data_IF_687552505882
#
_entry.id   IF_687552505882
#
_cell.length_a   1.000
_cell.length_b   1.000
_cell.length_c   1.000
_cell.angle_alpha   90.00
_cell.angle_beta   90.00
_cell.angle_gamma   90.00
#
_symmetry.space_group_name_H-M   'P 1'
#
loop_
_entity.id
_entity.type
_entity.pdbx_description
1 polymer ?
#
# COMPACT_ATOMS: atom_id res chain seq x y z
N UNK A 1 22.88 19.56 -65.92
CA UNK A 1 22.03 18.38 -65.45
C UNK A 1 22.50 17.79 -64.23
N UNK A 2 21.78 17.58 -63.23
CA UNK A 2 22.29 17.10 -61.99
C UNK A 2 22.74 17.67 -61.17
N UNK A 3 21.56 18.26 -60.16
CA UNK A 3 22.17 18.40 -58.76
C UNK A 3 21.80 17.21 -57.97
N UNK A 4 23.28 16.78 -57.49
CA UNK A 4 22.96 16.32 -56.33
C UNK A 4 23.29 17.03 -54.85
N UNK A 5 21.41 16.20 -54.45
CA UNK A 5 21.25 16.87 -53.04
C UNK A 5 21.89 16.08 -51.77
N UNK A 6 23.01 16.90 -51.14
CA UNK A 6 23.45 16.25 -49.42
C UNK A 6 21.99 15.91 -48.95
N UNK A 7 22.29 14.92 -47.92
CA UNK A 7 21.20 14.82 -47.30
C UNK A 7 21.49 15.25 -45.96
N UNK A 8 20.47 16.07 -45.32
CA UNK A 8 20.36 16.83 -44.18
C UNK A 8 21.07 16.09 -42.97
N UNK A 9 21.77 17.08 -42.14
CA UNK A 9 22.90 16.54 -41.14
C UNK A 9 21.82 16.27 -40.22
N UNK A 10 22.17 14.88 -39.33
CA UNK A 10 21.47 14.53 -38.53
C UNK A 10 22.15 15.23 -37.33
N UNK A 11 21.37 16.35 -36.81
CA UNK A 11 22.39 16.58 -35.37
C UNK A 11 21.86 15.76 -34.47
N UNK A 12 23.44 15.62 -33.87
CA UNK A 12 22.79 14.09 -32.47
C UNK A 12 21.62 14.69 -31.35
N UNK A 13 20.62 13.61 -31.61
CA UNK A 13 19.62 14.18 -30.16
C UNK A 13 20.08 14.47 -29.13
N UNK A 14 19.79 15.28 -28.32
CA UNK A 14 20.11 14.97 -26.74
C UNK A 14 19.64 14.06 -26.03
N UNK A 15 20.53 12.61 -25.97
CA UNK A 15 20.05 11.91 -25.36
C UNK A 15 19.90 12.19 -23.54
N UNK A 16 18.35 12.61 -23.86
CA UNK A 16 17.86 12.47 -21.95
C UNK A 16 18.02 11.44 -21.48
N UNK A 17 19.13 12.01 -20.90
CA UNK A 17 19.75 11.17 -19.83
C UNK A 17 18.39 11.33 -18.56
N UNK A 18 17.94 10.28 -18.62
CA UNK A 18 16.74 10.00 -17.46
C UNK A 18 16.77 11.05 -16.31
N UNK A 19 16.56 11.49 -15.74
CA UNK A 19 17.11 11.73 -14.48
C UNK A 19 17.29 10.64 -13.30
N UNK A 20 18.80 10.77 -13.36
CA UNK A 20 19.02 9.67 -12.10
C UNK A 20 17.78 9.65 -11.10
N UNK A 21 16.75 8.87 -11.17
CA UNK A 21 15.77 8.53 -10.19
C UNK A 21 16.72 8.20 -8.83
N UNK A 22 17.08 9.23 -8.26
CA UNK A 22 17.72 9.02 -6.73
C UNK A 22 17.23 7.74 -6.17
N UNK A 23 18.28 6.73 -6.13
CA UNK A 23 17.84 5.48 -5.53
C UNK A 23 17.49 5.59 -4.30
N UNK A 24 16.80 5.91 -3.77
CA UNK A 24 16.53 6.52 -1.86
C UNK A 24 16.29 5.12 -1.86
N UNK A 25 16.39 4.09 -1.23
CA UNK A 25 16.03 3.14 -0.57
C UNK A 25 14.32 3.07 -0.39
N UNK A 26 13.44 2.07 -0.24
CA UNK A 26 11.82 2.83 0.20
C UNK A 26 12.09 3.09 1.56
N UNK A 27 13.03 1.99 2.62
CA UNK A 27 12.87 2.22 3.61
C UNK A 27 13.40 4.03 4.41
N UNK A 28 14.47 4.57 3.52
CA UNK A 28 14.43 6.00 3.71
C UNK A 28 13.69 6.51 3.28
N UNK A 29 12.46 6.55 2.66
CA UNK A 29 11.58 6.83 1.66
C UNK A 29 10.44 7.11 2.83
N UNK A 30 10.44 6.15 3.58
CA UNK A 30 9.19 6.17 4.27
C UNK A 30 9.51 6.60 5.90
N UNK A 31 10.35 6.42 6.40
CA UNK A 31 11.54 6.97 7.18
C UNK A 31 11.22 8.38 7.40
N UNK A 32 11.61 8.87 6.00
CA UNK A 32 11.51 9.94 5.69
C UNK A 32 10.13 10.61 5.70
N UNK A 33 8.94 10.32 5.33
CA UNK A 33 7.75 10.90 5.28
C UNK A 33 6.98 10.79 5.98
N UNK A 34 7.19 9.61 7.10
CA UNK A 34 6.85 9.37 8.72
C UNK A 34 7.15 10.76 9.32
N UNK A 35 8.78 11.38 9.12
CA UNK A 35 8.71 12.61 10.01
C UNK A 35 7.86 13.44 9.49
N UNK A 36 8.08 13.98 8.11
CA UNK A 36 7.23 14.83 7.79
C UNK A 36 6.01 14.97 7.79
N UNK A 37 5.40 13.83 7.87
CA UNK A 37 3.40 13.49 8.25
C UNK A 37 2.89 13.39 9.58
N UNK A 38 4.20 13.13 10.94
CA UNK A 38 4.30 13.38 11.85
C UNK A 38 3.24 14.86 12.26
N UNK A 39 3.65 16.06 11.79
CA UNK A 39 2.95 17.35 11.88
C UNK A 39 1.86 17.60 11.50
N UNK A 40 0.92 16.66 10.54
CA UNK A 40 -0.08 16.77 9.95
C UNK A 40 -0.08 17.26 8.86
N UNK A 41 1.22 17.67 7.77
CA UNK A 41 1.11 18.58 6.54
C UNK A 41 0.28 18.61 6.01
N UNK A 42 -0.86 19.55 5.80
CA UNK A 42 -1.90 19.72 4.44
C UNK A 42 -1.86 20.46 3.55
N UNK A 43 -1.38 20.53 2.70
CA UNK A 43 -1.05 19.31 1.74
C UNK A 43 -0.09 18.25 1.84
N UNK A 44 -0.45 16.95 1.61
CA UNK A 44 0.64 16.11 1.95
C UNK A 44 2.25 16.06 1.10
N UNK A 45 3.01 16.71 2.14
CA UNK A 45 4.43 16.50 1.55
C UNK A 45 5.05 15.92 0.42
N UNK A 46 5.72 16.87 -0.77
CA UNK A 46 6.39 15.62 -1.77
C UNK A 46 6.84 14.21 -1.70
N UNK A 47 7.63 14.22 -0.32
CA UNK A 47 8.44 12.85 0.18
C UNK A 47 7.46 12.12 0.47
N UNK A 48 6.17 12.60 0.88
CA UNK A 48 5.38 11.32 0.87
C UNK A 48 4.77 10.89 -0.15
N UNK A 49 4.29 12.11 -1.04
CA UNK A 49 3.70 11.58 -2.18
C UNK A 49 4.22 10.30 -2.84
N UNK A 50 6.05 10.77 -3.05
CA UNK A 50 6.71 9.60 -3.58
C UNK A 50 6.32 8.34 -2.45
N UNK A 51 6.81 8.49 -1.42
CA UNK A 51 6.54 7.06 -1.10
C UNK A 51 5.25 6.39 -1.49
N UNK A 52 4.01 7.20 -1.01
CA UNK A 52 3.01 6.21 -1.38
C UNK A 52 3.10 5.99 -3.27
N UNK A 53 3.71 6.54 -4.07
CA UNK A 53 3.45 6.22 -5.55
C UNK A 53 4.72 4.93 -5.46
N UNK A 54 5.26 4.56 -4.90
CA UNK A 54 6.06 3.57 -4.59
C UNK A 54 5.64 2.57 -4.24
N UNK A 55 5.18 2.77 -3.29
CA UNK A 55 4.23 1.25 -1.80
C UNK A 55 2.83 0.91 -3.27
N UNK A 56 2.37 1.97 -3.70
CA UNK A 56 1.17 1.67 -4.90
C UNK A 56 2.17 0.53 -6.07
N UNK A 57 3.27 1.06 -6.24
CA UNK A 57 3.96 0.56 -7.41
C UNK A 57 4.12 -0.61 -7.30
N UNK A 58 4.44 -1.41 -6.45
CA UNK A 58 5.48 -2.46 -5.39
C UNK A 58 3.83 -2.84 -5.38
N UNK A 59 2.38 -2.84 -4.78
CA UNK A 59 1.59 -3.11 -4.51
C UNK A 59 0.57 -3.86 -5.92
N UNK A 60 0.77 -3.03 -7.01
CA UNK A 60 0.57 -3.24 -8.03
C UNK A 60 1.62 -4.37 -8.89
N UNK A 61 2.99 -4.04 -8.69
CA UNK A 61 3.77 -5.34 -9.62
C UNK A 61 3.59 -6.74 -8.86
N UNK A 62 3.56 -6.48 -7.28
CA UNK A 62 3.32 -7.84 -6.33
C UNK A 62 1.67 -8.45 -7.20
N UNK A 63 0.70 -7.78 -7.31
CA UNK A 63 -0.58 -8.20 -7.93
C UNK A 63 -0.39 -8.93 -9.03
N UNK A 64 0.07 -8.54 -9.72
CA UNK A 64 0.35 -8.81 -11.35
C UNK A 64 1.55 -9.94 -11.54
N UNK A 65 2.49 -9.83 -10.25
CA UNK A 65 2.79 -11.56 -10.65
C UNK A 65 2.25 -12.53 -10.21
N UNK A 66 1.23 -12.57 -9.31
CA UNK A 66 0.06 -13.62 -8.87
C UNK A 66 -0.41 -13.81 -9.69
N UNK A 67 -0.50 -15.12 -10.31
CA UNK A 67 -1.87 -15.56 -11.34
C UNK A 67 -3.37 -15.51 -10.66
N UNK A 68 -3.40 -15.77 -9.77
CA UNK A 68 -5.08 -16.09 -9.09
C UNK A 68 -5.54 -14.63 -8.77
N UNK A 69 -6.80 -13.99 -9.55
CA UNK A 69 -7.39 -13.67 -8.95
C UNK A 69 -8.10 -14.21 -8.00
N UNK A 70 -8.93 -13.33 -7.08
CA UNK A 70 -9.23 -13.79 -5.47
C UNK A 70 -9.49 -12.74 -4.55
N UNK A 71 -10.41 -12.68 -3.50
CA UNK A 71 -10.13 -12.39 -2.43
C UNK A 71 -9.11 -12.60 -1.18
N UNK A 72 -9.08 -11.09 -1.26
CA UNK A 72 -7.82 -10.88 -0.27
C UNK A 72 -7.93 -9.83 0.69
N UNK A 73 -7.14 -10.16 1.65
CA UNK A 73 -7.09 -8.93 2.99
C UNK A 73 -5.60 -7.73 2.65
N UNK A 74 -5.88 -7.17 2.98
CA UNK A 74 -4.84 -5.79 2.91
C UNK A 74 -4.72 -5.06 4.40
N UNK A 75 -3.40 -4.89 4.40
CA UNK A 75 -2.83 -4.09 5.87
C UNK A 75 -2.19 -2.50 5.08
N UNK A 76 -2.80 -1.14 5.45
CA UNK A 76 -2.62 -0.26 4.58
C UNK A 76 -1.51 0.55 6.02
N UNK A 77 -0.27 1.16 5.99
CA UNK A 77 0.07 1.93 7.71
C UNK A 77 0.10 3.14 6.82
N UNK A 78 -0.38 4.06 7.60
CA UNK A 78 -0.74 5.77 7.54
C UNK A 78 0.28 6.34 8.53
N UNK A 79 1.15 6.77 7.93
CA UNK A 79 1.48 8.60 9.00
C UNK A 79 1.12 9.29 9.09
N UNK A 80 0.99 10.21 9.96
CA UNK A 80 0.23 11.10 10.42
C UNK A 80 0.37 11.50 11.98
N UNK A 81 -0.15 12.34 12.15
CA UNK A 81 -0.28 12.98 13.57
C UNK A 81 0.07 12.39 14.70
N UNK A 82 -1.51 11.19 14.24
CA UNK A 82 -1.55 9.92 15.51
C UNK A 82 -1.77 8.89 14.03
N UNK A 83 -0.46 8.24 13.91
CA UNK A 83 -0.10 7.03 12.93
C UNK A 83 -1.58 5.91 13.17
N UNK A 84 -1.77 5.27 12.00
CA UNK A 84 -2.86 4.27 11.97
C UNK A 84 -2.40 2.78 10.86
N UNK A 85 -2.89 1.84 11.69
CA UNK A 85 -2.99 0.55 10.71
C UNK A 85 -4.36 0.71 10.07
N UNK A 86 -4.66 0.19 8.92
CA UNK A 86 -6.14 -0.69 8.62
C UNK A 86 -5.58 -1.92 7.99
N UNK A 87 -6.65 -3.09 8.38
CA UNK A 87 -6.75 -4.03 7.79
C UNK A 87 -8.54 -3.95 7.24
N UNK A 88 -7.99 -4.66 5.94
CA UNK A 88 -9.67 -4.05 5.26
C UNK A 88 -9.34 -5.69 4.38
N UNK A 89 -10.49 -6.32 3.55
CA UNK A 89 -10.56 -6.66 2.24
C UNK A 89 -10.83 -6.37 1.15
N UNK A 90 -10.26 -7.31 -0.04
CA UNK A 90 -11.25 -6.81 -1.41
C UNK A 90 -11.42 -8.15 -2.05
N UNK A 91 -12.53 -8.53 -2.89
CA UNK A 91 -13.32 -9.16 -3.73
C UNK A 91 -12.43 -9.78 -4.70
N UNK A 92 -11.23 -8.64 -5.37
CA UNK A 92 -11.01 -8.87 -6.64
C UNK A 92 -9.88 -8.02 -6.74
N UNK A 93 -8.37 -8.04 -7.80
CA UNK A 93 -7.49 -7.16 -7.39
C UNK A 93 -7.82 -5.81 -8.03
N UNK A 94 -8.79 -5.67 -9.08
CA UNK A 94 -9.26 -4.24 -9.40
C UNK A 94 -10.04 -3.18 -8.64
N UNK A 95 -10.88 -4.39 -7.52
CA UNK A 95 -11.43 -3.75 -6.36
C UNK A 95 -10.36 -3.08 -5.38
N UNK A 96 -9.26 -3.99 -4.65
CA UNK A 96 -8.26 -3.70 -3.82
C UNK A 96 -7.52 -2.65 -4.45
N UNK A 97 -6.87 -2.36 -5.44
CA UNK A 97 -6.63 -1.13 -6.08
C UNK A 97 -7.59 0.23 -6.22
N UNK A 98 -8.69 -0.30 -6.27
CA UNK A 98 -9.80 0.84 -6.03
C UNK A 98 -9.98 1.30 -5.10
N UNK A 99 -10.24 0.49 -3.67
CA UNK A 99 -10.16 0.97 -2.38
C UNK A 99 -8.87 1.14 -1.69
N UNK A 100 -7.70 1.25 -1.97
CA UNK A 100 -6.07 1.66 -1.70
C UNK A 100 -5.69 3.22 -2.03
N UNK A 101 -6.68 3.23 -3.65
CA UNK A 101 -7.00 4.56 -3.78
C UNK A 101 -7.67 5.76 -3.20
N UNK A 102 -9.21 4.93 -2.51
CA UNK A 102 -10.17 5.54 -2.06
C UNK A 102 -9.48 6.09 -0.98
N UNK A 103 -9.09 5.11 -0.23
CA UNK A 103 -8.29 5.26 1.33
C UNK A 103 -7.10 6.52 1.00
N UNK A 104 -6.40 6.45 0.40
CA UNK A 104 -5.03 7.59 0.00
C UNK A 104 -5.79 8.64 -0.25
N UNK A 105 -6.87 8.86 -1.36
CA UNK A 105 -7.78 10.54 -1.23
C UNK A 105 -8.24 10.56 -0.63
N UNK A 106 -8.56 9.71 0.57
CA UNK A 106 -9.43 10.37 2.26
C UNK A 106 -8.08 10.89 3.11
N UNK A 107 -7.44 10.29 3.05
CA UNK A 107 -6.17 10.41 4.26
C UNK A 107 -5.83 11.63 3.75
N UNK A 108 -5.02 11.52 2.45
CA UNK A 108 -4.51 12.57 2.16
C UNK A 108 -5.22 14.23 2.22
N UNK A 109 -6.73 13.92 2.64
CA UNK A 109 -6.91 15.30 3.23
C UNK A 109 -6.94 15.58 4.32
N UNK A 110 -6.80 14.93 5.23
CA UNK A 110 -6.87 14.70 7.03
C UNK A 110 -4.79 14.88 7.13
N UNK A 111 -4.17 15.20 6.24
CA UNK A 111 -2.60 15.24 6.51
C UNK A 111 -1.83 13.66 6.87
N UNK A 112 -2.75 12.79 6.57
CA UNK A 112 -2.27 11.26 6.36
C UNK A 112 -1.50 10.88 5.35
N UNK A 113 -0.71 10.13 5.38
CA UNK A 113 -0.22 9.22 3.84
C UNK A 113 0.09 7.95 4.70
N UNK A 114 -0.03 7.40 2.93
CA UNK A 114 0.23 5.93 3.12
C UNK A 114 1.86 5.74 3.02
N UNK A 115 2.06 4.67 3.65
CA UNK A 115 3.48 4.71 4.23
C UNK A 115 4.05 3.15 4.08
N UNK A 116 3.09 2.08 3.82
CA UNK A 116 3.75 0.85 3.64
C UNK A 116 2.22 0.37 3.59
N UNK A 117 1.80 -1.12 2.65
CA UNK A 117 0.98 -1.93 2.19
C UNK A 117 1.24 -2.94 2.14
N UNK A 118 0.74 -4.05 2.84
CA UNK A 118 0.39 -5.55 2.99
C UNK A 118 -0.88 -6.24 2.28
N UNK A 119 -0.37 -7.36 1.65
CA UNK A 119 -1.15 -7.67 0.61
C UNK A 119 -0.84 -8.99 0.80
N UNK A 120 -2.24 -10.25 1.19
CA UNK A 120 -2.39 -11.07 1.67
C UNK A 120 -2.35 -12.08 0.31
N UNK A 121 -2.07 -13.73 0.40
CA UNK A 121 -2.82 -14.40 -0.48
C UNK A 121 -4.43 -14.71 -0.62
N UNK A 122 -4.29 -15.14 -1.47
CA UNK A 122 -6.00 -14.84 -2.21
C UNK A 122 -6.41 -16.26 -0.73
N UNK A 123 -7.89 -15.46 0.35
CA UNK A 123 -8.25 -16.40 1.52
C UNK A 123 -9.79 -17.28 0.76
N UNK A 124 -9.84 -18.20 0.61
CA UNK A 124 -11.27 -19.06 0.62
C UNK A 124 -12.53 -18.42 1.19
N UNK A 125 -12.36 -17.70 2.60
CA UNK A 125 -13.08 -17.24 3.30
C UNK A 125 -12.40 -15.67 3.71
N UNK A 126 -12.71 -14.87 2.93
CA UNK A 126 -12.00 -13.22 2.88
C UNK A 126 -13.01 -13.04 4.35
N UNK A 127 -14.18 -13.03 4.39
CA UNK A 127 -14.87 -12.32 5.40
C UNK A 127 -14.27 -13.10 7.10
N UNK A 128 -14.26 -14.05 6.75
CA UNK A 128 -13.78 -14.93 7.88
C UNK A 128 -12.60 -14.60 8.42
N UNK A 129 -11.66 -14.69 7.47
CA UNK A 129 -9.93 -14.22 8.27
C UNK A 129 -10.09 -12.35 7.94
N UNK A 130 -10.64 -11.75 7.58
CA UNK A 130 -11.31 -10.37 7.82
C UNK A 130 -11.18 -10.42 9.45
N UNK A 131 -12.56 -11.06 10.05
CA UNK A 131 -12.96 -10.60 11.33
C UNK A 131 -11.61 -11.27 12.23
N UNK A 132 -11.48 -12.54 11.78
CA UNK A 132 -9.88 -13.19 12.87
C UNK A 132 -9.20 -11.69 12.91
N UNK A 133 -8.58 -11.50 11.86
CA UNK A 133 -7.37 -11.02 11.94
C UNK A 133 -7.52 -9.07 12.74
N UNK A 134 -8.92 -9.33 12.61
CA UNK A 134 -9.41 -8.05 13.44
C UNK A 134 -9.61 -8.25 14.70
N UNK A 135 -10.05 -9.52 15.18
CA UNK A 135 -10.29 -9.63 16.81
C UNK A 135 -9.02 -9.66 17.19
N UNK A 136 -8.12 -10.34 16.13
CA UNK A 136 -6.76 -10.65 17.29
C UNK A 136 -5.90 -9.19 17.52
N UNK A 137 -5.96 -8.60 16.40
CA UNK A 137 -5.49 -7.14 16.32
C UNK A 137 -6.19 -6.38 18.19
N UNK A 138 -7.25 -6.60 18.24
CA UNK A 138 -8.29 -5.99 19.21
C UNK A 138 -7.70 -6.41 20.42
N UNK A 139 -6.98 -8.10 20.66
CA UNK A 139 -6.69 -8.22 21.77
C UNK A 139 -5.46 -7.83 22.06
N UNK A 140 -4.36 -7.33 21.07
CA UNK A 140 -3.25 -7.33 21.35
C UNK A 140 -3.16 -5.84 21.79
N UNK A 141 -4.38 -4.30 20.74
CA UNK A 141 -3.90 -3.27 21.04
C UNK A 141 -5.00 -2.89 22.26
N UNK A 142 -5.74 -3.32 22.87
CA UNK A 142 -6.74 -3.13 23.58
C UNK A 142 -7.94 -1.80 23.88
N UNK A 143 -7.55 -1.09 22.46
CA UNK A 143 -7.97 -0.12 21.72
C UNK A 143 -9.08 -0.30 20.93
N UNK A 144 -10.61 0.06 21.32
CA UNK A 144 -11.53 -0.53 20.50
C UNK A 144 -10.73 0.34 19.11
N UNK A 145 -11.43 -0.18 17.94
CA UNK A 145 -11.16 0.39 16.73
C UNK A 145 -11.56 1.85 16.54
N UNK A 146 -10.59 2.71 16.09
CA UNK A 146 -11.18 3.88 15.99
C UNK A 146 -12.17 4.16 14.98
N UNK A 147 -12.19 3.11 14.04
CA UNK A 147 -13.59 2.83 13.29
C UNK A 147 -13.46 1.14 13.18
N UNK A 148 -14.43 0.42 13.11
CA UNK A 148 -14.28 -0.77 12.77
C UNK A 148 -12.85 -1.90 12.23
N UNK A 149 -12.34 -0.87 11.69
CA UNK A 149 -11.44 -1.50 10.61
C UNK A 149 -9.79 -1.02 10.91
N UNK A 150 -9.94 0.48 11.48
CA UNK A 150 -8.45 1.32 11.97
C UNK A 150 -8.20 0.90 13.68
N UNK A 151 -6.76 0.95 13.65
CA UNK A 151 -6.05 0.89 14.87
C UNK A 151 -5.06 1.96 15.02
N UNK A 152 -5.28 2.44 16.06
CA UNK A 152 -4.50 3.74 16.47
C UNK A 152 -3.29 3.69 16.84
N UNK A 153 -2.27 3.92 16.78
CA UNK A 153 -0.62 3.62 17.02
C UNK A 153 -0.14 2.32 17.24
N UNK A 154 -1.17 1.44 16.38
CA UNK A 154 -0.73 0.39 15.74
C UNK A 154 0.46 -0.06 15.05
N UNK A 155 1.16 -1.44 15.99
CA UNK A 155 2.46 -1.85 14.81
C UNK A 155 1.89 -2.69 13.65
N UNK A 156 2.46 -2.06 12.32
CA UNK A 156 2.33 -2.36 10.87
C UNK A 156 2.62 -4.22 10.94
N UNK A 157 3.50 -4.25 11.36
CA UNK A 157 4.08 -6.10 11.32
C UNK A 157 3.12 -7.27 12.00
N UNK A 158 2.51 -6.03 13.25
CA UNK A 158 1.68 -7.08 14.53
C UNK A 158 0.40 -7.43 13.42
N UNK A 159 0.18 -6.43 12.36
CA UNK A 159 -1.40 -6.34 11.56
C UNK A 159 -1.53 -7.28 10.42
N UNK A 160 0.20 -7.45 10.17
CA UNK A 160 0.67 -8.22 8.85
C UNK A 160 0.86 -9.45 9.26
N UNK A 161 0.89 -9.94 10.02
CA UNK A 161 0.71 -11.18 11.00
C UNK A 161 -0.64 -11.68 11.21
N UNK A 162 -1.30 -10.75 11.67
CA UNK A 162 -2.95 -10.81 12.30
C UNK A 162 -3.89 -11.38 10.88
N UNK A 163 -3.32 -10.61 9.95
CA UNK A 163 -3.80 -10.68 8.03
C UNK A 163 -3.82 -12.11 7.77
N UNK A 164 -2.26 -12.50 7.95
CA UNK A 164 -1.68 -13.46 7.15
C UNK A 164 -2.24 -14.82 7.84
N UNK A 165 -2.14 -14.79 8.98
CA UNK A 165 -3.00 -15.79 10.06
C UNK A 165 -4.20 -16.18 10.13
N UNK A 166 -4.95 -15.00 9.90
CA UNK A 166 -6.06 -15.14 9.33
C UNK A 166 -7.28 -15.90 8.14
N UNK A 167 -5.92 -15.46 7.10
CA UNK A 167 -5.93 -16.46 5.53
C UNK A 167 -5.55 -18.01 5.92
N UNK A 168 -4.35 -18.30 6.42
CA UNK A 168 -3.66 -19.20 6.59
C UNK A 168 -4.61 -20.01 8.16
N UNK A 169 -5.02 -20.09 8.63
CA UNK A 169 -5.66 -20.97 9.48
C UNK A 169 -6.91 -20.97 9.62
N UNK A 170 -7.54 -21.25 8.22
CA UNK A 170 -8.42 -22.34 7.42
C UNK A 170 -8.26 -23.13 7.82
N UNK A 171 -9.52 -24.38 8.94
CA UNK A 171 -9.03 -25.49 9.06
C UNK A 171 -10.94 -25.49 8.76
N UNK A 172 -11.19 -26.62 7.52
CA UNK A 172 -12.87 -26.75 7.62
C UNK A 172 -13.67 -27.27 8.34
N UNK A 173 -12.41 -28.13 8.91
CA UNK A 173 -12.73 -29.27 9.94
C UNK A 173 -13.35 -29.20 11.46
N UNK A 174 -13.00 -27.63 11.68
CA UNK A 174 -13.31 -27.54 13.01
C UNK A 174 -14.71 -26.31 13.29
N UNK A 175 -15.65 -26.85 12.28
CA UNK A 175 -17.31 -26.04 12.81
C UNK A 175 -18.37 -26.94 12.98
N UNK A 176 -17.93 -28.03 13.23
CA UNK A 176 -18.94 -29.07 13.24
C UNK A 176 -18.73 -29.84 15.09
N UNK A 177 -18.34 -29.35 15.81
CA UNK A 177 -18.34 -29.47 17.58
C UNK A 177 -19.17 -28.66 18.25
#
# INVERSE_FOLDING_TARGET
MSNALLPLGMAPMPFLNPPLLSQVALGELQCQARKDLAVGAVPVPPVAQRCQQRVLTRVCDQLWQEAEDGARLYVLDFAGPAPRVKIGRACSTAHLIRRIRGHLREKNKHGYGLIDAHITLPATDAIRAEKQALQWMSYGYQRAPHTQEEFLGADFVIAEACADMGVFRYNPQEEDD
#
